data_IF_150741314732
#
_entry.id   IF_150741314732
#
_cell.length_a   1.000
_cell.length_b   1.000
_cell.length_c   1.000
_cell.angle_alpha   90.00
_cell.angle_beta   90.00
_cell.angle_gamma   90.00
#
_symmetry.space_group_name_H-M   'P 1'
#
loop_
_entity.id
_entity.type
_entity.pdbx_description
1 polymer ?
#
# COMPACT_ATOMS: atom_id res chain seq x y z
N UNK A 1 16.41 -10.93 -3.21
CA UNK A 1 16.59 -11.57 -4.66
C UNK A 1 15.70 -12.25 -5.24
N UNK A 2 14.96 -13.54 -4.58
CA UNK A 2 13.66 -14.26 -5.48
C UNK A 2 12.79 -13.47 -5.43
N UNK A 3 12.24 -12.67 -4.61
CA UNK A 3 11.21 -11.37 -5.11
C UNK A 3 11.04 -10.86 -5.85
N UNK A 4 12.61 -9.98 -6.64
CA UNK A 4 12.92 -9.31 -7.84
C UNK A 4 12.64 -10.07 -9.00
N UNK A 5 13.09 -11.36 -8.91
CA UNK A 5 13.31 -12.39 -9.99
C UNK A 5 11.93 -12.43 -10.64
N UNK A 6 11.11 -13.31 -9.76
CA UNK A 6 9.28 -13.51 -9.44
C UNK A 6 8.92 -12.15 -10.42
N UNK A 7 9.52 -11.03 -10.39
CA UNK A 7 8.74 -10.04 -10.39
C UNK A 7 9.27 -9.10 -12.33
N UNK A 8 10.48 -9.60 -12.46
CA UNK A 8 10.98 -9.44 -13.54
C UNK A 8 10.55 -10.35 -14.74
N UNK A 9 10.32 -11.59 -14.39
CA UNK A 9 9.42 -12.52 -15.21
C UNK A 9 8.23 -12.44 -15.51
N UNK A 10 7.42 -12.15 -14.71
CA UNK A 10 6.12 -12.00 -14.30
C UNK A 10 5.71 -9.87 -15.43
N UNK A 11 6.67 -9.23 -15.48
CA UNK A 11 6.42 -7.72 -15.99
C UNK A 11 6.60 -7.80 -17.51
N UNK A 12 6.92 -9.02 -18.32
CA UNK A 12 7.27 -8.84 -19.33
C UNK A 12 5.85 -8.89 -20.40
N UNK A 13 4.93 -9.89 -19.45
CA UNK A 13 3.82 -10.67 -19.55
C UNK A 13 2.58 -9.16 -19.17
N UNK A 14 2.76 -8.89 -18.12
CA UNK A 14 2.21 -7.57 -17.79
C UNK A 14 2.03 -6.73 -18.99
N UNK A 15 3.07 -6.07 -19.18
CA UNK A 15 3.26 -4.89 -20.16
C UNK A 15 2.49 -5.63 -21.43
N UNK A 16 2.85 -6.91 -21.83
CA UNK A 16 1.98 -7.02 -22.84
C UNK A 16 0.43 -7.49 -23.00
N UNK A 17 0.25 -7.71 -22.04
CA UNK A 17 -1.23 -8.28 -21.46
C UNK A 17 -2.28 -7.04 -21.24
N UNK A 18 -1.08 -5.87 -19.83
CA UNK A 18 -1.59 -5.45 -19.61
C UNK A 18 -1.35 -3.52 -20.28
N UNK A 19 -0.31 -3.56 -20.92
CA UNK A 19 0.00 -1.88 -21.51
C UNK A 19 -0.57 -2.13 -23.10
N UNK A 20 -0.68 -3.07 -23.45
CA UNK A 20 -1.11 -3.61 -24.73
C UNK A 20 -2.72 -3.45 -24.89
N UNK A 21 -3.50 -3.73 -24.27
CA UNK A 21 -4.67 -4.08 -24.19
C UNK A 21 -5.69 -2.59 -23.25
N UNK A 22 -6.88 -2.59 -23.51
CA UNK A 22 -7.82 -1.62 -22.91
C UNK A 22 -7.78 -1.28 -20.82
N UNK A 23 -7.08 -0.35 -21.10
CA UNK A 23 -6.95 -0.28 -20.02
C UNK A 23 -7.94 0.24 -19.07
N UNK A 24 -8.33 -0.68 -17.81
CA UNK A 24 -9.49 -0.55 -17.24
C UNK A 24 -9.13 -0.38 -15.73
N UNK A 25 -10.29 0.62 -14.76
CA UNK A 25 -10.08 0.73 -13.50
C UNK A 25 -9.34 0.01 -12.54
N UNK A 26 -9.74 -1.17 -12.81
CA UNK A 26 -9.13 -2.23 -12.08
C UNK A 26 -7.96 -2.75 -12.58
N UNK A 27 -7.42 -2.33 -13.97
CA UNK A 27 -5.91 -2.86 -14.34
C UNK A 27 -5.06 -1.83 -13.33
N UNK A 28 -5.66 -0.31 -13.55
CA UNK A 28 -4.67 0.39 -12.51
C UNK A 28 -4.66 -0.08 -11.71
N UNK A 29 -5.63 0.11 -10.74
CA UNK A 29 -5.81 -0.32 -9.52
C UNK A 29 -4.42 -1.77 -9.06
N UNK A 30 -4.47 -3.03 -9.90
CA UNK A 30 -3.79 -3.55 -9.51
C UNK A 30 -2.06 -3.66 -9.86
N UNK A 31 -1.82 -2.39 -10.51
CA UNK A 31 -0.54 -1.94 -11.09
C UNK A 31 -0.02 -1.14 -9.79
N UNK A 32 -1.08 -0.15 -9.14
CA UNK A 32 -0.80 0.39 -7.95
C UNK A 32 -0.43 -0.68 -6.61
N UNK A 33 -1.09 -1.11 -6.52
CA UNK A 33 -1.08 -2.38 -5.54
C UNK A 33 0.52 -3.21 -5.28
N UNK A 34 0.73 -3.36 -6.74
CA UNK A 34 1.45 -4.35 -6.84
C UNK A 34 3.00 -3.46 -7.02
N UNK A 35 3.42 -2.47 -7.67
CA UNK A 35 4.81 -1.85 -8.01
C UNK A 35 4.58 -0.84 -5.92
N UNK A 36 3.66 -0.60 -5.35
CA UNK A 36 3.25 0.01 -4.19
C UNK A 36 4.30 -0.96 -3.23
N UNK A 37 4.10 -2.05 -2.97
CA UNK A 37 4.18 -2.89 -2.21
C UNK A 37 5.83 -3.32 -2.53
N UNK A 38 6.17 -3.44 -3.91
CA UNK A 38 7.64 -3.41 -4.07
C UNK A 38 8.64 -2.31 -3.33
N UNK A 39 8.08 -0.91 -3.70
CA UNK A 39 8.79 0.13 -3.15
C UNK A 39 8.86 -0.12 -1.72
N UNK A 40 7.73 0.02 -1.06
CA UNK A 40 7.64 0.02 0.43
C UNK A 40 8.59 -1.09 0.39
N UNK A 41 8.40 -2.15 0.13
CA UNK A 41 9.46 -3.31 0.84
C UNK A 41 10.70 -2.79 0.57
N UNK A 42 11.63 -2.08 -0.43
CA UNK A 42 12.68 -1.86 -0.85
C UNK A 42 13.09 -0.58 -0.19
N UNK A 43 12.42 0.38 0.44
CA UNK A 43 12.56 1.26 1.34
C UNK A 43 13.04 0.99 2.86
N UNK A 44 11.71 -0.17 3.37
CA UNK A 44 11.69 -0.38 4.97
C UNK A 44 13.27 -1.01 4.82
N UNK A 45 13.52 -1.96 3.79
CA UNK A 45 14.47 -2.70 3.96
C UNK A 45 16.03 -1.68 3.91
N UNK A 46 15.91 -0.97 2.85
CA UNK A 46 17.45 -0.26 3.24
C UNK A 46 17.53 0.31 4.54
N UNK A 47 16.28 1.08 5.15
CA UNK A 47 16.32 1.87 6.59
C UNK A 47 16.49 0.55 7.57
N UNK A 48 16.49 -0.40 7.28
CA UNK A 48 17.13 -1.37 8.31
C UNK A 48 18.46 -2.05 7.99
N UNK A 49 18.81 -1.93 7.07
CA UNK A 49 20.11 -2.07 6.58
C UNK A 49 21.23 -0.89 7.13
N UNK A 50 21.11 0.21 7.03
CA UNK A 50 21.78 1.45 7.14
C UNK A 50 22.37 0.93 9.09
N UNK A 51 23.71 0.92 8.47
CA UNK A 51 24.41 0.47 9.93
C UNK A 51 24.11 1.65 10.83
N UNK A 52 23.60 1.05 12.24
CA UNK A 52 24.02 1.58 13.03
C UNK A 52 25.09 1.87 13.90
N UNK A 53 26.19 2.88 12.86
CA UNK A 53 27.23 3.52 13.39
C UNK A 53 26.69 4.20 14.87
N UNK A 54 27.93 4.73 15.48
CA UNK A 54 28.23 5.28 16.93
C UNK A 54 27.67 6.66 16.77
N UNK A 55 27.10 7.17 15.17
CA UNK A 55 27.16 8.25 15.41
C UNK A 55 24.79 8.52 15.15
N UNK A 56 24.65 7.51 14.89
CA UNK A 56 23.15 7.43 14.49
C UNK A 56 22.58 6.83 15.40
N UNK A 57 22.15 7.33 16.82
CA UNK A 57 21.10 6.12 17.48
C UNK A 57 20.17 5.46 17.70
N UNK A 58 19.62 4.21 17.90
CA UNK A 58 18.74 3.45 17.60
C UNK A 58 17.92 4.41 17.59
N UNK A 59 17.00 5.55 18.21
CA UNK A 59 15.72 6.49 18.54
C UNK A 59 16.22 7.37 17.19
N UNK A 60 17.14 7.82 16.77
CA UNK A 60 16.51 8.11 15.27
C UNK A 60 16.70 7.96 14.33
N UNK A 61 16.66 6.02 13.92
CA UNK A 61 16.52 5.51 13.17
C UNK A 61 15.07 4.81 13.14
N UNK A 62 14.43 4.52 14.16
CA UNK A 62 13.31 4.44 14.71
C UNK A 62 12.54 5.39 14.64
N UNK A 63 12.47 6.44 14.89
CA UNK A 63 11.94 7.77 14.79
C UNK A 63 11.62 8.05 12.69
N UNK A 64 12.63 7.80 11.99
CA UNK A 64 12.56 8.05 11.07
C UNK A 64 11.47 6.82 10.32
N UNK A 65 12.28 5.52 10.54
CA UNK A 65 11.25 4.27 10.17
C UNK A 65 9.30 4.85 10.87
N UNK A 66 9.09 4.94 11.69
CA UNK A 66 7.76 5.77 12.09
C UNK A 66 7.38 6.66 11.39
N UNK A 67 7.75 7.52 10.74
CA UNK A 67 7.58 8.67 9.93
C UNK A 67 7.31 8.21 8.30
N UNK A 68 8.04 7.30 8.14
CA UNK A 68 8.51 6.84 6.58
C UNK A 68 7.63 5.51 6.42
N UNK A 69 7.22 4.96 7.59
CA UNK A 69 5.98 3.82 7.43
C UNK A 69 4.24 4.39 7.73
N UNK A 70 3.86 5.47 8.01
CA UNK A 70 2.88 5.76 7.73
C UNK A 70 1.89 6.70 6.69
N UNK A 71 2.60 6.54 5.92
CA UNK A 71 2.36 7.71 4.72
C UNK A 71 2.55 6.40 3.65
N UNK A 72 3.56 5.31 3.94
CA UNK A 72 3.23 4.01 3.23
C UNK A 72 2.28 3.21 3.34
N UNK A 73 1.69 2.90 4.82
CA UNK A 73 0.58 2.22 4.84
C UNK A 73 -0.83 2.82 4.37
N UNK A 74 -0.84 4.27 4.37
CA UNK A 74 -2.03 4.75 3.97
C UNK A 74 -2.21 4.77 2.39
N UNK A 75 -1.21 4.58 1.82
CA UNK A 75 -0.95 4.49 0.33
C UNK A 75 -1.30 3.05 -0.14
N UNK A 76 -1.14 2.15 0.81
CA UNK A 76 -1.25 0.94 0.80
C UNK A 76 -2.98 0.26 0.95
N UNK A 77 -3.55 0.95 1.89
CA UNK A 77 -4.68 0.91 2.74
C UNK A 77 -5.74 1.16 1.39
N UNK A 78 -5.66 2.24 0.74
CA UNK A 78 -6.45 3.20 -0.40
C UNK A 78 -6.93 1.77 -1.09
N UNK A 79 -5.96 1.31 -2.24
CA UNK A 79 -5.85 0.51 -3.20
C UNK A 79 -6.95 -0.60 -2.41
N UNK A 80 -6.24 -1.45 -0.94
CA UNK A 80 -6.58 -2.68 -0.69
C UNK A 80 -8.34 -2.16 -0.61
N UNK A 81 -9.12 -1.04 0.09
CA UNK A 81 -10.11 -0.62 0.29
C UNK A 81 -10.84 -0.63 -1.10
N UNK A 82 -10.31 -0.08 -2.45
CA UNK A 82 -10.77 0.37 -3.68
C UNK A 82 -11.03 -1.30 -4.26
N UNK A 83 -10.17 -2.05 -4.24
CA UNK A 83 -10.32 -3.50 -4.64
C UNK A 83 -11.16 -4.25 -3.78
N UNK A 84 -11.66 -4.09 -2.52
CA UNK A 84 -13.00 -4.65 -1.70
C UNK A 84 -13.91 -4.42 -2.19
N UNK A 85 -14.24 -2.74 -2.28
CA UNK A 85 -15.27 -1.85 -2.69
C UNK A 85 -15.75 -2.42 -4.47
N UNK A 86 -14.84 -2.73 -5.25
CA UNK A 86 -15.14 -3.21 -6.56
C UNK A 86 -15.57 -4.36 -7.05
N UNK A 87 -15.32 -5.16 -6.04
CA UNK A 87 -15.45 -6.84 -6.24
C UNK A 87 -17.40 -7.00 -5.60
N UNK A 88 -17.61 -5.69 -4.81
CA UNK A 88 -18.95 -5.34 -4.18
C UNK A 88 -19.74 -5.11 -5.34
N UNK A 89 -18.93 -4.09 -5.99
CA UNK A 89 -19.68 -2.98 -7.07
C UNK A 89 -20.05 -4.41 -8.54
N UNK A 90 -18.85 -5.35 -8.37
CA UNK A 90 -19.36 -6.55 -9.67
C UNK A 90 -20.35 -7.39 -9.40
N UNK A 91 -20.32 -7.63 -7.97
CA UNK A 91 -21.11 -8.69 -6.99
C UNK A 91 -23.05 -7.91 -7.05
N UNK A 92 -22.84 -6.97 -7.01
CA UNK A 92 -24.28 -6.08 -6.68
C UNK A 92 -24.81 -5.05 -7.78
N UNK A 93 -24.38 -5.68 -9.19
CA UNK A 93 -24.93 -5.10 -10.03
C UNK A 93 -24.73 -3.61 -10.58
N UNK A 94 -23.35 -3.36 -10.12
CA UNK A 94 -23.08 -1.61 -10.11
C UNK A 94 -23.50 -0.86 -9.50
N UNK A 95 -24.25 -1.68 -8.59
CA UNK A 95 -24.99 -0.57 -6.86
C UNK A 95 -23.40 0.34 -6.16
N UNK A 96 -23.14 1.35 -6.91
CA UNK A 96 -22.75 2.49 -6.28
C UNK A 96 -22.76 2.96 -4.91
N UNK A 97 -23.70 3.02 -4.07
CA UNK A 97 -23.97 2.83 -2.92
C UNK A 97 -23.47 2.39 -1.95
N UNK A 98 -23.64 0.97 -2.41
CA UNK A 98 -23.30 -0.15 -1.51
C UNK A 98 -21.42 -0.50 -1.66
N UNK A 99 -21.39 -0.49 -2.99
CA UNK A 99 -19.68 -0.06 -2.92
C UNK A 99 -19.04 1.35 -2.12
N UNK A 100 -19.60 2.24 -2.04
CA UNK A 100 -19.28 3.38 -1.51
C UNK A 100 -19.71 2.86 0.33
N UNK A 101 -20.31 2.62 0.71
CA UNK A 101 -20.10 1.83 2.08
C UNK A 101 -19.42 1.12 2.57
N UNK A 102 -19.17 0.13 1.75
CA UNK A 102 -17.84 -0.72 2.00
C UNK A 102 -16.44 -0.20 1.97
N UNK A 103 -15.98 0.98 1.30
CA UNK A 103 -15.17 1.56 1.02
C UNK A 103 -14.98 1.85 2.32
N UNK A 104 -16.00 3.36 2.60
CA UNK A 104 -15.84 3.69 4.38
C UNK A 104 -16.03 2.95 5.38
N UNK A 105 -16.23 1.83 5.70
CA UNK A 105 -16.64 0.81 6.60
C UNK A 105 -14.51 0.08 6.13
N UNK A 106 -14.32 -0.47 5.64
CA UNK A 106 -13.43 -0.59 5.06
C UNK A 106 -12.07 0.37 5.87
N UNK A 107 -12.00 1.49 5.71
CA UNK A 107 -11.58 2.71 6.04
C UNK A 107 -11.32 3.07 7.68
N UNK A 108 -12.49 2.55 8.58
CA UNK A 108 -12.30 1.97 10.07
C UNK A 108 -11.80 1.62 10.63
N UNK A 109 -11.32 0.56 10.43
CA UNK A 109 -9.98 0.04 10.99
C UNK A 109 -8.66 0.35 11.33
N UNK A 110 -8.60 1.38 9.84
CA UNK A 110 -7.30 2.21 9.64
C UNK A 110 -7.69 3.30 10.41
N UNK A 111 -8.53 4.30 10.73
CA UNK A 111 -8.56 5.09 11.14
C UNK A 111 -8.35 4.95 12.61
N UNK A 112 -8.95 3.95 13.04
CA UNK A 112 -8.67 3.44 14.24
C UNK A 112 -7.36 3.53 14.93
N UNK A 113 -6.48 2.67 14.06
CA UNK A 113 -5.17 2.23 14.11
C UNK A 113 -4.47 3.78 13.95
N UNK A 114 -4.53 4.86 13.38
CA UNK A 114 -4.00 5.80 13.23
C UNK A 114 -3.97 6.77 14.99
N UNK A 115 -5.05 6.76 15.19
CA UNK A 115 -6.00 7.51 16.26
C UNK A 115 -5.28 7.11 17.92
N UNK A 116 -5.13 5.57 17.92
CA UNK A 116 -4.08 4.72 18.98
C UNK A 116 -2.98 4.76 18.80
N UNK A 117 -2.67 4.86 17.91
CA UNK A 117 -1.12 4.86 17.69
C UNK A 117 -0.21 6.65 17.56
N UNK A 118 -1.22 7.51 17.41
CA UNK A 118 -0.73 8.95 17.80
C UNK A 118 -2.17 9.12 18.27
N UNK A 119 -1.45 9.09 19.51
CA UNK A 119 -2.11 9.90 20.73
C UNK A 119 -1.63 11.28 21.05
N UNK A 120 -2.66 12.29 20.35
CA UNK A 120 -2.46 13.63 20.50
C UNK A 120 -0.55 13.96 21.13
N UNK A 121 0.14 14.26 20.35
CA UNK A 121 1.31 15.38 20.77
C UNK A 121 0.53 16.85 21.54
N UNK A 122 0.01 16.46 22.33
CA UNK A 122 -0.68 17.81 22.89
C UNK A 122 -0.14 17.15 24.74
N UNK A 123 1.03 17.64 25.70
CA UNK A 123 0.86 17.82 26.53
C UNK A 123 2.75 19.00 26.36
#
# INVERSE_FOLDING_TARGET
ALLAYEYLITFTDEVRLIWLHKKTGATFLFLIIRYHAMITLLILQSLTFLPVSDEVSVDRTCSMYAKVQVPLQFTEFVPWAAFSSLRVLALSRMNYPLASLVFVLACGPFAVNVVCRFPSTTF
#
